data_IF_172833370295
#
_entry.id   IF_172833370295
#
_cell.length_a   1.000
_cell.length_b   1.000
_cell.length_c   1.000
_cell.angle_alpha   90.00
_cell.angle_beta   90.00
_cell.angle_gamma   90.00
#
_symmetry.space_group_name_H-M   'P 1'
#
loop_
_entity.id
_entity.type
_entity.pdbx_description
1 polymer ?
#
# COMPACT_ATOMS: atom_id res chain seq x y z
N UNK A 1 -16.12 18.20 -13.07
CA UNK A 1 -15.49 17.08 -13.96
C UNK A 1 -16.25 16.34 -15.00
N UNK A 2 -15.14 16.93 -16.34
CA UNK A 2 -15.76 16.64 -17.74
C UNK A 2 -15.41 15.11 -18.12
N UNK A 3 -15.93 15.03 -19.56
CA UNK A 3 -15.75 13.55 -19.93
C UNK A 3 -14.24 13.37 -20.40
N UNK A 4 -14.33 14.65 -21.08
CA UNK A 4 -12.84 15.00 -21.32
C UNK A 4 -11.51 14.55 -20.26
N UNK A 5 -11.41 15.52 -19.61
CA UNK A 5 -10.64 14.89 -18.12
C UNK A 5 -10.28 13.78 -17.59
N UNK A 6 -11.59 12.52 -17.30
CA UNK A 6 -11.69 11.61 -17.19
C UNK A 6 -10.74 10.99 -18.49
N UNK A 7 -11.20 11.02 -19.60
CA UNK A 7 -10.54 10.55 -21.16
C UNK A 7 -8.39 10.88 -20.42
N UNK A 8 -8.28 12.56 -20.55
CA UNK A 8 -7.46 12.08 -20.45
C UNK A 8 -6.34 11.78 -19.23
N UNK A 9 -6.79 11.68 -18.05
CA UNK A 9 -6.25 11.41 -17.01
C UNK A 9 -6.68 9.92 -16.58
N UNK A 10 -7.27 8.90 -17.73
CA UNK A 10 -7.63 7.26 -17.55
C UNK A 10 -6.62 6.74 -18.67
N UNK A 11 -7.02 7.01 -19.73
CA UNK A 11 -6.17 6.54 -21.08
C UNK A 11 -5.58 7.38 -21.94
N UNK A 12 -5.15 8.70 -21.83
CA UNK A 12 -4.75 9.60 -22.98
C UNK A 12 -5.54 9.99 -24.11
N UNK A 13 -5.95 11.13 -24.23
CA UNK A 13 -6.43 11.37 -25.43
C UNK A 13 -5.95 10.95 -26.26
N UNK A 14 -4.64 10.55 -26.89
CA UNK A 14 -4.35 9.98 -28.46
C UNK A 14 -4.75 8.76 -28.29
N UNK A 15 -4.55 8.13 -26.88
CA UNK A 15 -4.59 6.53 -27.05
C UNK A 15 -6.30 6.03 -27.07
N UNK A 16 -7.12 7.43 -26.84
CA UNK A 16 -8.85 7.24 -26.84
C UNK A 16 -9.67 7.45 -28.04
N UNK A 17 -8.43 8.10 -28.48
CA UNK A 17 -8.82 8.72 -30.08
C UNK A 17 -9.25 7.33 -31.21
N UNK A 18 -10.51 7.62 -31.63
CA UNK A 18 -10.90 6.64 -33.02
C UNK A 18 -10.49 7.27 -34.05
N UNK A 19 -10.41 6.15 -35.24
CA UNK A 19 -10.55 6.62 -36.66
C UNK A 19 -11.75 7.24 -37.41
N UNK A 20 -12.49 7.40 -36.57
CA UNK A 20 -13.61 8.53 -36.87
C UNK A 20 -13.79 9.96 -36.38
N UNK A 21 -12.55 9.99 -35.46
CA UNK A 21 -12.33 11.47 -34.62
C UNK A 21 -13.17 11.44 -33.29
N UNK A 22 -13.95 10.55 -33.18
CA UNK A 22 -14.49 10.29 -31.85
C UNK A 22 -13.53 9.75 -31.03
N UNK A 23 -13.78 10.05 -29.71
CA UNK A 23 -13.03 9.12 -28.35
C UNK A 23 -13.61 8.83 -27.61
N UNK A 24 -13.05 6.95 -27.26
CA UNK A 24 -13.11 6.43 -26.61
C UNK A 24 -13.46 6.53 -24.93
N UNK A 25 -14.79 6.26 -24.48
CA UNK A 25 -15.22 6.83 -22.94
C UNK A 25 -14.87 5.72 -22.09
N UNK A 26 -14.32 6.06 -21.47
CA UNK A 26 -13.67 4.80 -20.12
C UNK A 26 -14.73 4.09 -19.62
N UNK A 27 -14.65 3.18 -19.21
CA UNK A 27 -15.63 2.27 -18.97
C UNK A 27 -16.16 3.36 -17.18
N UNK A 28 -17.52 2.44 -16.61
CA UNK A 28 -17.89 3.10 -15.56
C UNK A 28 -17.13 3.57 -14.14
N UNK A 29 -16.52 2.50 -14.01
CA UNK A 29 -15.63 1.92 -12.92
C UNK A 29 -14.34 3.11 -12.95
N UNK A 30 -14.07 3.21 -14.45
CA UNK A 30 -12.61 4.04 -14.23
C UNK A 30 -13.24 5.26 -14.19
N UNK A 31 -14.40 5.86 -14.40
CA UNK A 31 -15.30 7.37 -14.52
C UNK A 31 -14.91 7.22 -13.04
N UNK A 32 -15.94 6.03 -12.32
CA UNK A 32 -16.24 6.82 -10.69
C UNK A 32 -15.06 6.51 -9.99
N UNK A 33 -14.55 6.15 -9.75
CA UNK A 33 -12.63 5.76 -9.67
C UNK A 33 -11.98 7.23 -9.60
N UNK A 34 -12.15 7.73 -10.78
CA UNK A 34 -11.24 9.20 -11.05
C UNK A 34 -12.26 10.37 -10.01
N UNK A 35 -13.63 10.51 -10.50
CA UNK A 35 -14.37 11.25 -9.30
C UNK A 35 -13.99 11.29 -7.92
N UNK A 36 -13.86 10.06 -7.63
CA UNK A 36 -13.75 9.45 -6.85
C UNK A 36 -12.48 10.04 -5.76
N UNK A 37 -11.70 9.73 -6.26
CA UNK A 37 -10.17 10.33 -6.34
C UNK A 37 -10.28 12.11 -6.14
N UNK A 38 -10.64 12.42 -7.53
CA UNK A 38 -10.76 14.07 -7.41
C UNK A 38 -11.78 14.71 -5.70
N UNK A 39 -12.77 14.07 -5.97
CA UNK A 39 -13.50 14.09 -4.37
C UNK A 39 -12.53 14.21 -2.69
N UNK A 40 -11.64 13.21 -2.95
CA UNK A 40 -10.83 13.28 -2.00
C UNK A 40 -9.40 14.15 -1.81
N UNK A 41 -9.21 14.12 -3.12
CA UNK A 41 -7.76 15.44 -3.71
C UNK A 41 -8.69 16.66 -2.76
N UNK A 42 -9.80 17.05 -3.31
CA UNK A 42 -10.20 18.18 -2.99
C UNK A 42 -10.65 18.52 -1.25
N UNK A 43 -10.78 17.20 -0.77
CA UNK A 43 -11.16 17.48 0.61
C UNK A 43 -10.11 17.60 1.43
N UNK A 44 -9.18 16.91 0.83
CA UNK A 44 -7.50 16.60 1.62
C UNK A 44 -6.82 18.26 1.51
N UNK A 45 -7.34 18.92 0.35
CA UNK A 45 -7.00 20.77 -0.19
C UNK A 45 -7.61 21.21 0.73
N UNK A 46 -8.98 21.30 1.09
CA UNK A 46 -9.74 21.71 1.93
C UNK A 46 -9.31 21.94 3.29
N UNK A 47 -8.54 20.77 3.70
CA UNK A 47 -7.97 21.04 5.12
C UNK A 47 -6.23 21.32 5.19
N UNK A 48 -6.10 21.92 3.89
CA UNK A 48 -5.02 22.92 4.15
C UNK A 48 -3.54 21.60 3.57
N UNK A 49 -3.72 20.29 3.49
CA UNK A 49 -3.05 19.58 3.18
C UNK A 49 -2.34 20.01 1.34
N UNK A 50 -1.35 20.11 1.80
CA UNK A 50 0.02 20.29 0.54
C UNK A 50 1.15 19.24 0.73
N UNK A 51 1.72 19.14 -0.90
CA UNK A 51 2.91 18.25 -1.12
C UNK A 51 4.06 19.32 -1.48
N UNK A 52 5.15 18.68 -1.05
CA UNK A 52 6.73 19.36 -1.32
C UNK A 52 7.53 18.63 -2.51
N UNK A 53 7.98 19.38 -2.97
CA UNK A 53 8.83 18.68 -4.52
C UNK A 53 9.66 17.50 -3.79
N UNK A 54 10.01 17.35 -2.59
CA UNK A 54 11.03 16.20 -2.22
C UNK A 54 9.62 15.14 -1.73
N UNK A 55 8.24 14.97 -1.13
CA UNK A 55 7.42 14.11 -1.28
C UNK A 55 7.03 13.06 -2.46
N UNK A 56 7.35 14.31 -3.68
CA UNK A 56 6.74 14.11 -4.48
C UNK A 56 8.02 12.75 -5.09
N UNK A 57 9.44 13.31 -4.89
CA UNK A 57 10.56 13.05 -5.64
C UNK A 57 10.47 11.38 -4.82
N UNK A 58 10.54 11.74 -3.40
CA UNK A 58 10.35 10.27 -2.75
C UNK A 58 9.38 8.93 -2.99
N UNK A 59 8.14 9.55 -3.31
CA UNK A 59 7.00 8.91 -3.57
C UNK A 59 7.53 8.43 -5.23
N UNK A 60 7.61 9.10 -6.30
CA UNK A 60 8.43 8.47 -7.16
C UNK A 60 9.53 7.88 -7.22
N UNK A 61 10.44 7.64 -6.45
CA UNK A 61 11.29 7.12 -6.41
C UNK A 61 10.86 5.79 -5.38
N UNK A 62 10.23 5.70 -5.06
CA UNK A 62 9.64 4.31 -4.43
C UNK A 62 8.87 3.82 -4.71
N UNK A 63 7.66 4.24 -5.76
CA UNK A 63 6.91 3.44 -6.21
C UNK A 63 7.09 2.99 -8.19
N UNK A 64 7.83 4.02 -8.26
CA UNK A 64 8.41 4.03 -10.14
C UNK A 64 9.61 3.65 -9.81
N UNK A 65 10.28 3.57 -8.99
CA UNK A 65 12.20 3.53 -9.23
C UNK A 65 13.06 4.73 -9.97
N UNK A 66 12.14 6.10 -10.76
CA UNK A 66 12.52 7.21 -10.82
C UNK A 66 12.34 8.12 -10.57
N UNK A 67 12.44 9.30 -10.78
CA UNK A 67 12.23 10.78 -10.20
C UNK A 67 11.96 11.55 -11.58
N UNK A 68 12.13 11.17 -12.76
CA UNK A 68 11.93 11.76 -13.76
C UNK A 68 10.17 11.47 -14.50
N UNK A 69 9.73 12.65 -14.31
CA UNK A 69 7.89 12.42 -14.83
C UNK A 69 8.09 11.78 -16.28
N UNK A 70 8.84 11.94 -17.18
CA UNK A 70 8.32 12.21 -18.45
C UNK A 70 9.11 9.77 -18.72
N UNK A 71 9.43 9.91 -18.28
CA UNK A 71 9.52 8.40 -18.01
C UNK A 71 8.33 7.60 -17.22
N UNK A 72 7.92 8.17 -16.33
CA UNK A 72 6.53 7.83 -15.49
C UNK A 72 5.52 8.00 -17.22
N UNK A 73 5.54 9.51 -17.41
CA UNK A 73 4.17 9.63 -18.79
C UNK A 73 4.43 8.42 -19.91
N UNK A 74 5.86 8.78 -20.34
CA UNK A 74 6.16 7.55 -20.79
C UNK A 74 5.49 5.87 -21.25
N UNK A 75 5.79 5.80 -20.14
CA UNK A 75 5.32 4.00 -19.18
C UNK A 75 4.03 4.25 -19.36
N UNK A 76 3.32 5.11 -19.13
CA UNK A 76 1.73 4.87 -18.75
C UNK A 76 0.88 5.63 -20.39
N UNK A 77 1.75 6.46 -21.00
CA UNK A 77 0.94 6.74 -21.89
C UNK A 77 0.11 8.30 -21.64
N UNK A 78 0.54 8.92 -21.10
CA UNK A 78 0.07 10.12 -20.34
C UNK A 78 0.76 11.02 -21.34
N UNK A 79 0.35 12.38 -20.98
CA UNK A 79 1.17 13.44 -21.19
C UNK A 79 1.93 13.68 -20.06
N UNK A 80 3.10 14.31 -19.68
CA UNK A 80 3.87 14.80 -18.55
C UNK A 80 3.70 15.98 -17.58
N UNK A 81 1.95 16.30 -18.13
CA UNK A 81 1.31 17.40 -17.25
C UNK A 81 0.40 16.81 -16.68
N UNK A 82 0.00 15.40 -17.48
CA UNK A 82 -1.40 14.52 -16.49
C UNK A 82 -0.45 13.73 -15.67
N UNK A 83 0.39 13.59 -16.02
CA UNK A 83 1.51 12.67 -15.07
C UNK A 83 1.85 13.00 -14.20
N UNK A 84 2.11 14.34 -13.59
CA UNK A 84 2.88 15.17 -12.79
C UNK A 84 1.39 15.28 -11.95
N UNK A 85 0.52 15.68 -12.38
CA UNK A 85 -0.51 15.85 -11.53
C UNK A 85 -1.21 14.66 -10.83
N UNK A 86 -1.48 13.34 -11.95
CA UNK A 86 -1.94 12.38 -10.76
C UNK A 86 -1.06 11.69 -10.08
N UNK A 87 0.70 11.83 -10.29
CA UNK A 87 1.55 11.66 -9.19
C UNK A 87 1.29 12.88 -8.08
N UNK A 88 1.02 13.90 -7.61
CA UNK A 88 0.69 15.17 -6.81
C UNK A 88 -0.37 14.49 -6.47
N UNK A 89 -1.60 14.22 -6.86
CA UNK A 89 -2.70 14.22 -6.39
C UNK A 89 -2.58 12.38 -6.07
N UNK A 90 -1.42 11.75 -6.03
CA UNK A 90 -1.16 10.84 -5.24
C UNK A 90 -0.84 10.82 -3.80
N UNK A 91 -0.02 11.63 -4.24
CA UNK A 91 0.54 11.76 -2.76
C UNK A 91 -0.03 13.38 -1.57
N UNK A 92 -0.72 13.29 -2.18
CA UNK A 92 -1.75 13.97 -1.01
C UNK A 92 -2.69 13.55 -1.06
N UNK A 93 -3.40 12.13 -1.45
CA UNK A 93 -4.20 11.10 -1.04
C UNK A 93 -3.80 10.47 0.17
N UNK A 94 -2.12 10.05 -0.10
CA UNK A 94 -1.34 9.94 0.66
C UNK A 94 -0.96 10.26 1.93
N UNK A 95 -1.26 11.68 1.88
CA UNK A 95 -0.42 12.49 2.89
C UNK A 95 -2.13 12.88 4.34
N UNK A 96 -2.89 12.66 3.18
CA UNK A 96 -4.94 12.80 4.17
C UNK A 96 -4.57 11.65 4.49
N UNK A 97 -4.84 9.92 3.71
CA UNK A 97 -4.93 9.08 4.29
C UNK A 97 -4.42 9.01 5.82
N UNK A 98 -2.82 9.41 5.87
CA UNK A 98 -2.08 9.22 6.78
C UNK A 98 -2.75 10.13 8.12
N UNK A 99 -2.96 11.12 7.19
CA UNK A 99 -3.15 12.23 8.76
C UNK A 99 -4.79 11.30 9.35
N UNK A 100 -5.85 11.31 8.39
CA UNK A 100 -7.05 10.41 9.41
C UNK A 100 -7.14 9.61 9.78
N UNK A 101 -6.09 8.56 9.46
CA UNK A 101 -6.39 7.07 9.94
C UNK A 101 -6.10 7.36 11.56
N UNK A 102 -6.80 6.45 12.13
CA UNK A 102 -5.85 6.18 13.58
C UNK A 102 -5.33 4.69 14.11
N UNK A 103 -5.29 4.32 13.34
CA UNK A 103 -4.78 2.76 12.76
C UNK A 103 -3.27 2.82 12.27
N UNK A 104 -2.23 3.05 12.73
CA UNK A 104 -0.87 3.38 12.70
C UNK A 104 -0.39 1.91 12.04
N UNK A 105 -0.27 1.86 10.58
CA UNK A 105 0.36 0.53 10.19
C UNK A 105 1.75 0.19 10.33
N UNK A 106 1.78 -1.05 10.67
CA UNK A 106 3.63 -0.76 10.99
C UNK A 106 4.30 -1.44 9.63
N UNK A 107 5.55 -1.75 9.80
CA UNK A 107 6.60 -2.10 8.50
C UNK A 107 6.13 -3.26 8.02
N UNK A 108 6.33 -3.63 7.09
CA UNK A 108 5.12 -5.16 6.24
C UNK A 108 6.95 -5.94 6.94
N UNK A 109 6.23 -6.99 7.33
CA UNK A 109 7.49 -8.47 7.89
C UNK A 109 8.00 -8.63 6.53
N UNK A 110 9.25 -8.60 6.90
CA UNK A 110 10.31 -9.01 5.45
C UNK A 110 10.42 -11.18 6.03
N UNK A 111 10.87 -11.57 4.52
CA UNK A 111 10.75 -12.94 4.59
C UNK A 111 12.06 -13.23 5.33
N UNK A 112 11.91 -14.46 6.34
CA UNK A 112 13.63 -14.82 6.11
C UNK A 112 14.60 -15.05 5.09
N UNK A 113 15.56 -15.24 4.88
CA UNK A 113 16.51 -15.41 4.01
C UNK A 113 16.38 -16.94 3.66
N UNK A 114 15.88 -18.01 2.80
CA UNK A 114 16.35 -19.33 2.59
C UNK A 114 17.88 -19.39 2.39
N UNK A 115 17.83 -20.58 3.22
CA UNK A 115 18.97 -21.47 3.45
C UNK A 115 19.28 -21.59 1.61
N UNK A 116 21.05 -21.68 1.06
CA UNK A 116 21.82 -22.01 -0.01
C UNK A 116 21.13 -23.77 -0.50
N UNK A 117 20.65 -24.28 0.60
CA UNK A 117 20.50 -25.65 0.02
C UNK A 117 19.31 -26.16 -0.14
N UNK A 118 18.15 -25.40 0.38
CA UNK A 118 17.20 -25.33 0.68
C UNK A 118 16.44 -26.10 1.76
N UNK A 119 17.14 -26.53 2.69
CA UNK A 119 16.72 -27.60 3.40
C UNK A 119 16.10 -26.63 4.93
N UNK A 120 15.19 -27.06 4.89
CA UNK A 120 13.79 -26.17 6.11
C UNK A 120 14.20 -26.86 7.34
N UNK A 121 15.33 -27.38 7.61
CA UNK A 121 15.69 -27.91 9.07
C UNK A 121 17.53 -27.35 9.29
N UNK A 122 17.61 -26.45 8.52
CA UNK A 122 19.02 -25.75 8.54
C UNK A 122 18.79 -24.86 9.49
N UNK A 123 19.58 -24.71 10.61
CA UNK A 123 19.43 -24.03 11.75
C UNK A 123 20.61 -23.22 11.71
N UNK A 124 19.82 -21.72 12.52
CA UNK A 124 21.62 -20.73 12.16
C UNK A 124 21.36 -19.67 13.75
N UNK A 125 21.77 -18.91 14.27
CA UNK A 125 22.05 -17.81 15.17
C UNK A 125 21.10 -16.70 14.57
N UNK A 126 20.76 -16.49 13.50
CA UNK A 126 19.94 -15.70 12.17
C UNK A 126 18.48 -15.52 12.33
N UNK A 127 18.57 -16.77 12.13
CA UNK A 127 17.21 -17.22 12.44
C UNK A 127 16.01 -17.17 13.93
N UNK A 128 17.05 -17.60 15.23
CA UNK A 128 16.94 -17.62 15.96
C UNK A 128 16.97 -15.99 16.34
N UNK A 129 17.76 -15.15 16.13
CA UNK A 129 17.52 -13.64 16.64
C UNK A 129 16.02 -13.03 15.30
N UNK A 130 15.72 -13.33 14.53
CA UNK A 130 14.73 -12.99 13.54
C UNK A 130 13.23 -13.44 14.25
N UNK A 131 13.08 -14.89 14.94
CA UNK A 131 12.14 -15.46 15.37
C UNK A 131 11.93 -14.47 16.69
N UNK A 132 12.82 -13.77 17.55
CA UNK A 132 12.69 -13.68 18.77
C UNK A 132 12.66 -11.93 18.56
N UNK A 133 13.45 -11.17 17.47
CA UNK A 133 12.95 -9.79 16.89
C UNK A 133 11.29 -9.48 16.57
N UNK A 134 10.80 -10.92 16.32
CA UNK A 134 9.45 -10.83 16.04
C UNK A 134 8.60 -10.87 16.63
N UNK A 135 9.00 -12.11 17.64
CA UNK A 135 7.79 -12.66 19.16
C UNK A 135 7.55 -11.06 19.99
N UNK A 136 9.32 -10.54 20.53
CA UNK A 136 9.25 -9.37 20.85
C UNK A 136 9.33 -10.18 22.59
N UNK A 137 7.89 -9.16 22.95
CA UNK A 137 8.18 -9.81 24.69
C UNK A 137 7.29 -10.83 24.80
N UNK A 138 6.94 -11.64 23.64
CA UNK A 138 6.84 -13.64 23.50
C UNK A 138 7.97 -13.77 24.31
N UNK A 139 9.38 -13.76 23.74
CA UNK A 139 10.48 -14.60 24.09
C UNK A 139 10.76 -13.57 25.59
N UNK A 140 11.58 -14.47 26.55
CA UNK A 140 12.54 -14.12 27.86
C UNK A 140 13.88 -14.50 27.18
N UNK A 141 14.77 -13.67 26.90
CA UNK A 141 16.39 -13.61 26.17
C UNK A 141 17.04 -13.83 27.33
N UNK A 142 16.55 -13.49 28.63
CA UNK A 142 17.75 -13.87 29.66
C UNK A 142 17.27 -15.41 30.45
N UNK A 143 16.25 -15.92 30.52
CA UNK A 143 15.84 -17.17 30.49
C UNK A 143 15.91 -18.31 29.48
N UNK A 144 16.63 -17.79 28.10
CA UNK A 144 16.53 -18.36 26.92
C UNK A 144 15.13 -19.12 26.61
N UNK A 145 13.73 -18.51 26.59
CA UNK A 145 12.80 -19.56 26.97
C UNK A 145 11.76 -18.63 25.87
N UNK A 146 10.18 -19.35 26.02
CA UNK A 146 9.30 -18.27 25.97
C UNK A 146 8.37 -17.63 27.52
N UNK A 147 7.80 -16.25 27.29
CA UNK A 147 7.78 -15.95 28.45
C UNK A 147 6.52 -15.82 28.59
N UNK A 148 5.67 -16.51 28.25
CA UNK A 148 4.31 -16.61 27.81
C UNK A 148 3.95 -17.57 26.69
N UNK A 149 2.88 -18.56 27.46
CA UNK A 149 2.49 -19.82 26.54
C UNK A 149 1.14 -19.24 26.12
N UNK A 150 0.26 -18.14 26.21
CA UNK A 150 -0.89 -17.46 25.53
C UNK A 150 -0.14 -17.02 24.40
N UNK A 151 0.86 -16.22 24.22
CA UNK A 151 1.04 -16.02 22.80
C UNK A 151 0.87 -16.08 21.62
N UNK A 152 0.66 -15.46 20.57
CA UNK A 152 0.51 -16.30 19.05
C UNK A 152 1.84 -16.91 18.50
N UNK A 153 2.84 -16.27 19.14
CA UNK A 153 4.38 -17.05 18.59
C UNK A 153 4.38 -18.08 19.23
N UNK A 154 4.20 -18.48 20.35
CA UNK A 154 4.51 -19.28 21.62
C UNK A 154 3.36 -20.52 20.57
N UNK A 155 2.09 -20.33 20.36
CA UNK A 155 0.81 -21.37 19.54
C UNK A 155 1.63 -21.94 18.26
N UNK A 156 2.55 -21.16 17.66
CA UNK A 156 2.77 -21.80 16.17
C UNK A 156 3.97 -21.83 16.09
N UNK A 157 4.63 -21.80 17.07
CA UNK A 157 6.66 -22.32 17.49
C UNK A 157 6.47 -23.14 18.25
N UNK A 158 5.82 -23.46 19.28
CA UNK A 158 6.16 -24.25 20.60
C UNK A 158 6.53 -25.71 20.38
N UNK A 159 6.44 -25.97 19.19
CA UNK A 159 7.02 -27.73 18.19
C UNK A 159 8.10 -27.68 18.11
N UNK A 160 8.79 -26.41 17.48
CA UNK A 160 10.02 -26.25 17.56
C UNK A 160 11.10 -25.94 18.47
N UNK A 161 12.38 -26.33 17.91
CA UNK A 161 13.89 -26.46 19.13
C UNK A 161 14.29 -24.72 18.68
N UNK A 162 13.63 -23.68 19.95
CA UNK A 162 13.83 -22.49 19.57
C UNK A 162 15.34 -22.32 20.88
N UNK A 163 16.22 -21.74 20.75
CA UNK A 163 17.30 -20.87 21.47
C UNK A 163 17.25 -19.25 21.18
N UNK A 164 18.17 -19.01 22.17
CA UNK A 164 18.83 -17.39 21.34
C UNK A 164 20.27 -17.25 20.78
N UNK A 165 20.78 -18.38 20.53
CA UNK A 165 21.71 -18.69 18.83
C UNK A 165 21.03 -19.82 18.77
N UNK A 166 20.24 -20.44 18.17
CA UNK A 166 19.87 -21.40 16.85
C UNK A 166 18.24 -21.34 16.93
N UNK A 167 17.81 -21.62 15.76
CA UNK A 167 16.48 -22.04 15.50
C UNK A 167 16.65 -22.38 13.88
N UNK A 168 15.34 -23.30 13.67
CA UNK A 168 15.32 -23.74 12.47
C UNK A 168 14.52 -22.41 11.26
N UNK A 169 15.18 -22.69 10.16
CA UNK A 169 14.97 -21.98 8.76
C UNK A 169 13.36 -22.17 8.84
N UNK A 170 12.40 -23.41 8.84
CA UNK A 170 10.98 -23.73 9.38
C UNK A 170 10.13 -23.31 10.18
N UNK A 171 10.76 -22.88 11.14
CA UNK A 171 10.74 -22.10 12.47
C UNK A 171 10.48 -20.98 11.77
N UNK A 172 11.75 -20.16 11.24
CA UNK A 172 11.78 -18.74 11.28
C UNK A 172 10.24 -18.55 10.05
N UNK A 173 10.16 -19.41 9.11
CA UNK A 173 8.90 -19.21 8.20
C UNK A 173 7.89 -19.43 8.92
N UNK A 174 7.56 -20.02 9.77
CA UNK A 174 6.70 -19.78 10.41
C UNK A 174 6.21 -18.81 11.53
N UNK A 175 7.31 -18.31 11.92
CA UNK A 175 7.16 -16.64 12.46
C UNK A 175 6.79 -15.44 11.81
N UNK A 176 7.15 -15.43 10.41
CA UNK A 176 6.98 -14.72 9.53
C UNK A 176 5.49 -14.72 8.97
N UNK A 177 5.10 -16.20 8.99
CA UNK A 177 3.69 -16.21 8.90
C UNK A 177 2.74 -15.77 9.73
N UNK A 178 3.13 -15.75 11.13
CA UNK A 178 2.73 -15.00 12.62
C UNK A 178 2.31 -13.48 11.68
N UNK A 179 3.76 -13.15 11.87
CA UNK A 179 3.61 -11.93 11.40
C UNK A 179 3.20 -11.10 10.30
N UNK A 180 3.09 -11.55 9.01
CA UNK A 180 1.96 -11.85 8.29
C UNK A 180 0.50 -11.28 8.32
N UNK A 181 0.09 -12.45 9.49
CA UNK A 181 -1.63 -12.05 10.21
C UNK A 181 -1.96 -11.39 10.43
N UNK A 182 -0.59 -10.88 11.73
CA UNK A 182 -0.92 -10.02 12.49
C UNK A 182 -0.77 -8.68 11.52
N UNK A 183 0.11 -8.49 10.60
CA UNK A 183 0.34 -7.05 9.89
C UNK A 183 -0.93 -7.19 8.94
N UNK A 184 -1.45 -8.11 8.30
CA UNK A 184 -2.76 -8.37 7.53
C UNK A 184 -3.82 -7.29 8.34
N UNK A 185 -4.22 -8.35 9.64
CA UNK A 185 -5.28 -7.58 10.31
C UNK A 185 -5.11 -6.24 10.34
N UNK A 186 -3.94 -5.87 11.25
CA UNK A 186 -4.01 -4.14 11.12
C UNK A 186 -3.95 -3.14 10.17
N UNK A 187 -3.80 -4.20 8.47
CA UNK A 187 -3.95 -3.23 7.56
C UNK A 187 -5.47 -3.72 6.85
N UNK A 188 -6.10 -4.68 7.03
CA UNK A 188 -7.48 -4.63 7.08
C UNK A 188 -8.58 -3.38 7.82
N UNK A 189 -8.02 -3.30 9.23
CA UNK A 189 -8.68 -2.18 9.71
C UNK A 189 -8.12 -0.81 9.25
N UNK A 190 -6.96 -0.56 8.77
CA UNK A 190 -6.47 0.38 8.41
C UNK A 190 -7.11 0.65 6.85
N UNK A 191 -7.66 -0.06 6.21
CA UNK A 191 -8.41 -0.17 5.09
C UNK A 191 -10.24 0.31 5.23
N UNK A 192 -10.51 -0.34 6.22
CA UNK A 192 -11.50 -0.27 6.36
C UNK A 192 -12.21 1.28 6.95
N UNK A 193 -10.95 1.99 7.67
CA UNK A 193 -11.13 3.36 8.67
C UNK A 193 -11.03 4.34 7.24
N UNK A 194 -10.54 4.11 5.97
CA UNK A 194 -10.12 4.70 5.26
C UNK A 194 -11.29 4.75 4.20
N UNK A 195 -11.76 3.51 3.95
CA UNK A 195 -13.03 3.21 3.21
C UNK A 195 -14.34 3.87 3.78
N UNK A 196 -14.37 3.97 5.01
CA UNK A 196 -15.01 4.37 5.84
C UNK A 196 -14.94 6.16 5.09
N UNK A 197 -13.95 6.35 5.53
CA UNK A 197 -13.76 7.94 4.94
C UNK A 197 -14.31 8.35 4.01
N UNK A 198 -13.55 7.51 3.07
CA UNK A 198 -14.14 7.79 1.85
C UNK A 198 -15.68 7.82 1.44
N UNK A 199 -16.37 7.02 1.74
CA UNK A 199 -17.57 6.95 1.96
C UNK A 199 -18.43 8.54 2.71
N UNK A 200 -18.06 8.85 3.81
CA UNK A 200 -17.74 10.33 3.80
C UNK A 200 -18.14 11.09 3.05
N UNK A 201 -16.99 11.18 2.59
CA UNK A 201 -16.42 12.24 1.51
C UNK A 201 -17.49 12.52 0.10
N UNK A 202 -17.86 10.93 -0.57
CA UNK A 202 -18.70 10.64 -0.86
C UNK A 202 -20.17 10.95 -0.52
N UNK A 203 -20.55 10.87 0.56
CA UNK A 203 -21.98 11.04 0.98
C UNK A 203 -22.62 12.49 1.15
N UNK A 204 -21.63 13.40 1.22
CA UNK A 204 -21.42 15.09 1.16
C UNK A 204 -21.54 15.60 -0.06
N UNK A 205 -21.11 14.30 -1.63
CA UNK A 205 -21.03 15.14 -2.50
C UNK A 205 -22.55 15.03 -3.42
N UNK A 206 -22.43 16.40 -4.32
CA UNK A 206 -23.52 16.20 -5.11
C UNK A 206 -23.02 15.56 -6.62
N UNK A 207 -22.93 14.74 -7.13
CA UNK A 207 -22.81 13.91 -7.98
C UNK A 207 -24.08 13.44 -9.68
N UNK A 208 -23.80 14.22 -9.98
CA UNK A 208 -24.85 14.32 -11.16
C UNK A 208 -24.21 13.75 -12.52
N UNK A 209 -24.62 12.57 -13.33
CA UNK A 209 -24.24 12.27 -14.15
C UNK A 209 -24.89 12.89 -15.14
N UNK A 210 -24.44 13.64 -16.08
CA UNK A 210 -25.11 13.98 -17.67
C UNK A 210 -24.72 13.15 -18.77
N UNK A 211 -25.56 12.55 -19.31
CA UNK A 211 -25.15 11.67 -20.60
C UNK A 211 -25.41 12.69 -21.78
N UNK A 212 -24.62 12.60 -22.46
CA UNK A 212 -24.46 13.36 -23.77
C UNK A 212 -25.28 12.26 -25.02
N UNK A 213 -26.86 12.91 -25.07
CA UNK A 213 -27.51 12.37 -26.07
C UNK A 213 -26.57 13.18 -26.99
N UNK A 214 -26.08 12.55 -27.74
CA UNK A 214 -25.75 12.20 -29.27
C UNK A 214 -26.90 12.61 -29.89
#
# INVERSE_FOLDING_TARGET
VTAREVIENTSGLDAAKQSDGTYAVPAADKIIGYVRNALVVAEAQSKGITVTDDEVNNYMQTNFKTTDVSQVASAYKLSEDVAKKLINDAVIMKKYRDSVLTTTLPDAPQAPTAPEDGNSETTSQEYAQYIIGLAGDEWDAKNNTWASQDGDYYKQLSAYSISNDSASYAAAQTAYQVAMSKYSAVASKASQEWSQKINEILGKASIAVYSLAL
#
